data_IF_753152338626
#
_entry.id   IF_753152338626
#
_cell.length_a   1.000
_cell.length_b   1.000
_cell.length_c   1.000
_cell.angle_alpha   90.00
_cell.angle_beta   90.00
_cell.angle_gamma   90.00
#
_symmetry.space_group_name_H-M   'P 1'
#
loop_
_entity.id
_entity.type
_entity.pdbx_description
1 polymer ?
#
# COMPACT_ATOMS: atom_id res chain seq x y z
N UNK A 1 -4.32 7.91 47.56
CA UNK A 1 -5.66 7.84 46.62
C UNK A 1 -5.73 6.20 46.24
N UNK A 2 -6.94 5.30 46.54
CA UNK A 2 -7.04 4.16 46.15
C UNK A 2 -7.69 3.61 45.25
N UNK A 3 -7.62 2.64 44.44
CA UNK A 3 -7.98 2.32 42.89
C UNK A 3 -9.24 2.56 42.92
N UNK A 4 -9.98 2.44 44.09
CA UNK A 4 -11.44 2.61 44.24
C UNK A 4 -12.19 3.82 44.38
N UNK A 5 -11.12 4.88 44.53
CA UNK A 5 -11.75 6.34 44.93
C UNK A 5 -11.42 6.66 43.33
N UNK A 6 -10.26 6.33 43.14
CA UNK A 6 -9.98 6.88 41.21
C UNK A 6 -11.29 6.40 40.30
N UNK A 7 -11.79 5.17 40.70
CA UNK A 7 -12.81 4.34 39.80
C UNK A 7 -14.51 4.86 39.96
N UNK A 8 -14.48 5.17 41.16
CA UNK A 8 -15.76 6.26 41.72
C UNK A 8 -16.37 7.07 40.94
N UNK A 9 -16.03 7.65 40.11
CA UNK A 9 -16.93 9.26 38.99
C UNK A 9 -16.79 8.59 38.16
N UNK A 10 -16.54 7.31 37.65
CA UNK A 10 -16.46 6.61 36.58
C UNK A 10 -17.59 5.46 36.99
N UNK A 11 -17.69 4.92 37.16
CA UNK A 11 -18.61 3.72 38.21
C UNK A 11 -19.80 4.43 38.20
N UNK A 12 -19.88 5.64 38.68
CA UNK A 12 -20.97 6.35 38.77
C UNK A 12 -21.74 7.18 37.41
N UNK A 13 -21.02 7.61 36.26
CA UNK A 13 -21.38 7.83 35.49
C UNK A 13 -22.01 6.61 34.34
N UNK A 14 -21.46 5.29 34.41
CA UNK A 14 -21.70 4.13 33.65
C UNK A 14 -23.32 3.61 34.77
N UNK A 15 -23.25 4.17 35.93
CA UNK A 15 -25.32 3.78 36.16
C UNK A 15 -25.98 4.58 36.13
N UNK A 16 -25.46 5.90 35.70
CA UNK A 16 -26.53 7.13 35.25
C UNK A 16 -26.10 7.06 33.59
N UNK A 17 -26.22 6.02 33.12
CA UNK A 17 -26.82 5.91 31.91
C UNK A 17 -25.46 6.52 30.87
N UNK A 18 -24.17 6.80 31.02
CA UNK A 18 -23.17 7.53 30.34
C UNK A 18 -23.02 6.64 28.50
N UNK A 19 -23.83 5.28 28.57
CA UNK A 19 -23.75 3.98 27.42
C UNK A 19 -24.84 3.86 26.86
N UNK A 20 -25.75 4.68 27.57
CA UNK A 20 -27.38 3.86 27.21
C UNK A 20 -27.53 3.83 26.11
N UNK A 21 -27.14 4.33 25.32
CA UNK A 21 -27.45 5.15 23.71
C UNK A 21 -26.52 4.19 22.98
N UNK A 22 -25.54 3.76 23.15
CA UNK A 22 -24.45 2.82 22.63
C UNK A 22 -25.25 1.26 22.03
N UNK A 23 -25.37 0.83 21.22
CA UNK A 23 -26.06 -0.44 20.76
C UNK A 23 -24.70 -1.87 21.10
N UNK A 24 -25.15 -2.76 22.20
CA UNK A 24 -24.19 -3.43 22.76
C UNK A 24 -23.87 -4.22 21.83
N UNK A 25 -22.61 -4.64 22.09
CA UNK A 25 -21.88 -5.43 20.93
C UNK A 25 -21.91 -6.92 21.02
N UNK A 26 -22.44 -7.25 21.95
CA UNK A 26 -22.69 -8.46 22.49
C UNK A 26 -24.02 -9.31 21.91
N UNK A 27 -24.57 -9.07 21.12
CA UNK A 27 -25.24 -10.02 20.29
C UNK A 27 -25.27 -10.98 19.16
N UNK A 28 -23.95 -10.86 18.75
CA UNK A 28 -23.24 -11.49 17.51
C UNK A 28 -22.46 -12.16 18.93
N UNK A 29 -22.40 -13.53 18.85
CA UNK A 29 -21.53 -14.73 19.09
C UNK A 29 -20.30 -14.11 18.79
N UNK A 30 -19.64 -14.18 19.77
CA UNK A 30 -18.09 -13.88 20.02
C UNK A 30 -17.38 -15.57 20.32
N UNK A 31 -17.03 -15.90 18.80
CA UNK A 31 -15.95 -16.79 19.05
C UNK A 31 -14.57 -16.45 19.55
N UNK A 32 -15.00 -16.93 20.98
CA UNK A 32 -13.56 -16.78 21.57
C UNK A 32 -11.98 -17.55 20.91
N UNK A 33 -11.60 -17.09 20.47
CA UNK A 33 -10.04 -17.71 20.33
C UNK A 33 -9.13 -17.08 20.99
N UNK A 34 -8.38 -18.56 21.55
CA UNK A 34 -7.20 -18.54 22.15
C UNK A 34 -5.96 -17.80 21.70
N UNK A 35 -5.04 -17.23 22.18
CA UNK A 35 -4.31 -16.00 22.03
C UNK A 35 -3.45 -16.87 20.92
N UNK A 36 -3.29 -18.80 20.63
CA UNK A 36 -2.50 -19.40 19.83
C UNK A 36 -3.28 -19.19 18.86
N UNK A 37 -4.19 -19.47 18.70
CA UNK A 37 -5.38 -19.50 17.30
C UNK A 37 -5.14 -18.20 16.78
N UNK A 38 -5.10 -16.64 17.39
CA UNK A 38 -5.30 -15.43 16.62
C UNK A 38 -4.53 -15.59 15.87
N UNK A 39 -3.19 -16.44 15.44
CA UNK A 39 -2.26 -16.21 14.18
C UNK A 39 -2.57 -17.26 13.24
N UNK A 40 -3.94 -17.74 13.07
CA UNK A 40 -4.02 -19.07 12.26
C UNK A 40 -5.35 -17.66 11.59
N UNK A 41 -5.80 -16.93 12.46
CA UNK A 41 -7.35 -15.99 11.69
C UNK A 41 -6.97 -15.78 10.64
N UNK A 42 -5.55 -15.60 9.99
CA UNK A 42 -5.01 -15.36 8.70
C UNK A 42 -6.29 -13.45 8.63
N UNK A 43 -6.49 -12.58 9.57
CA UNK A 43 -7.19 -11.39 9.40
C UNK A 43 -6.13 -10.47 9.32
N UNK A 44 -5.27 -10.42 7.67
CA UNK A 44 -4.49 -9.30 7.71
C UNK A 44 -5.99 -8.06 7.54
N UNK A 45 -6.04 -6.80 8.32
CA UNK A 45 -6.59 -5.51 7.42
C UNK A 45 -6.31 -5.20 6.25
N UNK A 46 -6.72 -5.34 5.18
CA UNK A 46 -6.32 -5.15 4.03
C UNK A 46 -7.13 -3.48 3.55
N UNK A 47 -6.42 -2.71 2.98
CA UNK A 47 -6.81 -1.58 2.74
C UNK A 47 -6.97 -1.37 0.78
N UNK A 48 -8.22 -1.44 0.19
CA UNK A 48 -8.51 -1.23 -1.16
C UNK A 48 -7.76 -0.17 -1.64
N UNK A 49 -6.54 0.08 -2.38
CA UNK A 49 -6.08 0.82 -3.20
C UNK A 49 -6.45 0.99 -4.89
N UNK A 50 -6.71 2.27 -5.43
CA UNK A 50 -6.76 2.47 -6.69
C UNK A 50 -6.82 1.40 -7.68
N UNK A 51 -5.31 1.05 -7.38
CA UNK A 51 -4.74 0.10 -8.21
C UNK A 51 -4.83 -1.67 -7.52
N UNK A 52 -5.26 -1.88 -6.72
CA UNK A 52 -5.11 -2.75 -5.92
C UNK A 52 -5.49 -3.18 -4.41
N UNK A 53 -4.48 -3.38 -3.34
CA UNK A 53 -4.74 -3.46 -2.31
C UNK A 53 -3.29 -3.33 -1.80
N UNK A 54 -3.26 -3.32 -0.45
CA UNK A 54 -2.46 -3.35 0.35
C UNK A 54 -2.17 -4.28 1.77
N UNK A 55 -0.79 -4.55 1.42
CA UNK A 55 -0.77 -6.12 2.72
C UNK A 55 -0.46 -5.54 3.84
N UNK A 56 0.03 -3.99 4.18
CA UNK A 56 0.56 -3.49 5.45
C UNK A 56 -0.62 -3.88 6.97
N UNK A 57 0.39 -4.24 7.71
CA UNK A 57 -0.08 -4.89 9.26
C UNK A 57 -0.49 -3.16 10.10
N UNK A 58 -1.77 -2.85 9.14
CA UNK A 58 -1.90 -1.38 10.29
C UNK A 58 -3.16 -2.12 11.70
N UNK A 59 -2.42 -2.83 12.19
CA UNK A 59 -2.52 -3.46 13.43
C UNK A 59 -1.17 -2.85 14.58
N UNK A 60 0.06 -3.18 13.85
CA UNK A 60 1.04 -2.76 14.23
C UNK A 60 1.39 -0.84 14.34
N UNK A 61 1.17 -0.52 13.33
CA UNK A 61 1.35 1.03 12.31
C UNK A 61 0.89 1.77 11.59
N UNK A 62 0.53 2.78 11.60
CA UNK A 62 -0.34 3.41 10.48
C UNK A 62 0.65 3.20 9.12
N UNK A 63 0.48 3.46 7.93
CA UNK A 63 0.80 3.59 6.19
C UNK A 63 1.56 5.17 6.68
N UNK A 64 3.18 4.73 6.45
CA UNK A 64 4.12 5.40 6.40
C UNK A 64 3.87 6.27 4.61
N UNK A 65 3.98 5.63 4.18
CA UNK A 65 3.72 5.91 2.15
C UNK A 65 2.21 6.26 1.77
N UNK A 66 1.34 6.60 2.33
CA UNK A 66 -0.30 7.30 2.23
C UNK A 66 -0.62 7.75 1.04
N UNK A 67 -1.17 7.20 0.06
CA UNK A 67 -1.12 7.42 -1.24
C UNK A 67 -0.45 7.27 -2.42
N UNK A 68 1.25 6.95 -2.13
CA UNK A 68 2.17 6.72 -2.47
C UNK A 68 2.03 5.05 -2.76
N UNK A 69 1.02 4.52 -3.50
CA UNK A 69 1.34 3.23 -3.28
C UNK A 69 1.69 2.36 -4.21
N UNK A 70 2.38 3.03 -4.99
CA UNK A 70 3.17 2.48 -6.26
C UNK A 70 4.44 2.42 -6.13
N UNK A 71 4.70 3.27 -5.12
CA UNK A 71 6.09 3.03 -4.77
C UNK A 71 6.60 2.37 -3.41
N UNK A 72 5.14 1.89 -2.71
CA UNK A 72 5.64 0.61 -1.60
C UNK A 72 5.71 -0.64 -2.29
N UNK A 73 6.42 -1.78 -1.44
CA UNK A 73 6.06 -3.07 -1.45
C UNK A 73 5.21 -3.77 -0.76
N UNK A 74 4.30 -3.16 -0.34
CA UNK A 74 2.90 -3.58 0.43
C UNK A 74 2.35 -3.74 -0.35
N UNK A 75 2.20 -3.39 -1.59
CA UNK A 75 0.96 -2.79 -2.80
C UNK A 75 0.95 -4.21 -3.74
N UNK A 76 -0.06 -4.78 -3.77
CA UNK A 76 -0.67 -6.14 -4.83
C UNK A 76 -1.64 -5.45 -5.62
N UNK A 77 -1.23 -6.02 -6.56
CA UNK A 77 -2.27 -5.95 -8.39
C UNK A 77 -2.57 -7.15 -8.47
N UNK A 78 -4.10 -7.63 -9.01
CA UNK A 78 -4.64 -8.61 -9.39
C UNK A 78 -4.88 -8.21 -10.89
N UNK A 79 -4.35 -9.55 -11.84
CA UNK A 79 -4.56 -9.02 -13.23
C UNK A 79 -5.96 -9.23 -13.59
N UNK A 80 -6.50 -8.57 -14.60
CA UNK A 80 -7.88 -8.53 -14.84
C UNK A 80 -9.07 -8.00 -13.89
N UNK A 81 -8.23 -7.34 -13.19
CA UNK A 81 -9.21 -6.15 -12.59
C UNK A 81 -9.22 -4.84 -13.16
N UNK A 82 -10.23 -4.69 -14.42
CA UNK A 82 -10.33 -3.72 -15.18
C UNK A 82 -10.17 -2.17 -14.81
N UNK A 83 -10.77 -1.59 -13.66
CA UNK A 83 -10.98 -0.65 -13.60
C UNK A 83 -9.88 0.17 -12.82
N UNK A 84 -8.94 -0.98 -12.11
CA UNK A 84 -7.43 -0.98 -11.54
C UNK A 84 -6.32 -0.88 -12.75
N UNK A 85 -6.38 -1.33 -13.44
CA UNK A 85 -5.81 -1.21 -14.81
C UNK A 85 -5.69 0.12 -15.56
N UNK A 86 -7.31 0.45 -15.71
CA UNK A 86 -7.23 1.67 -16.08
C UNK A 86 -6.93 2.89 -15.01
N UNK A 87 -7.01 2.61 -13.95
CA UNK A 87 -6.51 3.88 -13.20
C UNK A 87 -4.70 3.74 -13.39
N UNK A 88 -3.92 2.42 -13.35
CA UNK A 88 -2.62 2.84 -13.53
C UNK A 88 -2.60 3.06 -14.71
N UNK A 89 -3.00 3.25 -15.82
CA UNK A 89 -3.20 4.00 -17.15
C UNK A 89 -3.22 5.11 -17.02
N UNK A 90 -3.88 5.81 -15.98
CA UNK A 90 -4.18 7.38 -16.03
C UNK A 90 -3.01 7.55 -14.70
N UNK A 91 -2.80 7.12 -14.35
CA UNK A 91 -1.26 7.53 -13.07
C UNK A 91 -0.07 7.43 -14.20
N UNK A 92 -0.43 6.50 -14.73
CA UNK A 92 0.98 6.77 -15.98
C UNK A 92 1.20 7.71 -16.70
N UNK A 93 -0.06 8.42 -17.44
CA UNK A 93 -0.42 9.56 -18.19
C UNK A 93 -0.21 10.82 -17.51
N UNK A 94 -0.47 11.01 -16.67
CA UNK A 94 -0.12 12.20 -15.32
C UNK A 94 0.88 11.81 -14.63
N UNK A 95 1.65 11.00 -14.68
CA UNK A 95 2.76 11.01 -14.30
C UNK A 95 3.71 11.26 -15.58
N UNK A 96 3.75 11.47 -16.68
CA UNK A 96 4.80 11.01 -17.41
C UNK A 96 4.35 13.17 -18.45
N UNK A 97 3.36 13.60 -17.71
CA UNK A 97 2.90 15.08 -17.62
C UNK A 97 3.62 15.76 -16.71
N UNK A 98 3.43 15.26 -15.58
CA UNK A 98 4.28 16.11 -14.38
C UNK A 98 5.88 15.62 -14.52
N UNK A 99 6.17 15.09 -15.14
CA UNK A 99 7.64 14.11 -15.20
C UNK A 99 8.73 15.52 -16.05
N UNK A 100 7.71 16.09 -17.05
CA UNK A 100 8.15 16.60 -18.11
C UNK A 100 7.95 18.01 -17.19
N UNK A 101 6.25 18.29 -17.07
CA UNK A 101 6.91 19.80 -15.96
C UNK A 101 8.26 19.99 -14.94
N UNK A 102 8.12 18.90 -14.36
CA UNK A 102 9.59 18.85 -13.26
C UNK A 102 10.51 19.28 -13.99
N UNK A 103 11.08 18.78 -15.44
CA UNK A 103 12.25 18.47 -15.98
C UNK A 103 12.27 20.03 -16.43
N UNK A 104 11.09 20.92 -16.68
CA UNK A 104 11.26 22.15 -17.22
C UNK A 104 11.70 23.13 -15.98
N UNK A 105 10.96 22.87 -14.86
CA UNK A 105 11.41 23.74 -13.47
C UNK A 105 12.81 23.20 -13.10
N UNK A 106 13.50 22.83 -13.02
CA UNK A 106 14.90 21.95 -13.36
C UNK A 106 15.56 22.48 -14.27
N UNK A 107 15.23 22.86 -15.41
CA UNK A 107 16.30 23.47 -16.30
C UNK A 107 16.29 24.77 -16.55
N UNK A 108 15.36 25.46 -15.76
CA UNK A 108 14.77 26.54 -15.08
C UNK A 108 15.70 27.03 -13.44
N UNK A 109 16.62 25.66 -12.57
CA UNK A 109 16.98 26.24 -11.33
C UNK A 109 15.66 26.32 -10.64
N UNK A 110 14.79 26.25 -10.75
CA UNK A 110 13.60 25.65 -9.56
C UNK A 110 13.84 24.90 -8.52
N UNK A 111 14.33 25.73 -6.91
CA UNK A 111 14.70 24.92 -5.56
C UNK A 111 13.65 23.57 -5.53
N UNK A 112 13.89 22.75 -5.27
CA UNK A 112 13.47 21.11 -5.20
C UNK A 112 13.14 20.52 -6.25
N UNK A 113 13.16 21.04 -7.42
CA UNK A 113 12.57 20.25 -8.84
C UNK A 113 13.31 18.73 -8.67
N UNK A 114 14.58 19.09 -8.59
CA UNK A 114 15.56 17.63 -8.81
C UNK A 114 14.84 16.60 -7.73
N UNK A 115 14.08 17.07 -7.09
CA UNK A 115 13.25 16.34 -6.02
C UNK A 115 12.02 15.41 -6.82
N UNK A 116 11.07 16.21 -7.01
CA UNK A 116 10.35 15.75 -7.95
C UNK A 116 10.94 15.07 -9.10
N UNK A 117 11.56 15.40 -10.08
CA UNK A 117 12.28 14.78 -11.24
C UNK A 117 12.24 13.32 -11.23
N UNK A 118 13.62 13.77 -9.54
CA UNK A 118 13.62 11.95 -9.29
C UNK A 118 12.35 11.51 -8.80
N UNK A 119 11.35 11.89 -8.13
CA UNK A 119 10.58 11.21 -7.67
C UNK A 119 9.35 10.53 -8.94
N UNK A 120 9.13 11.17 -10.16
CA UNK A 120 7.72 10.95 -10.58
C UNK A 120 8.63 10.02 -11.73
N UNK A 121 10.51 10.15 -12.06
CA UNK A 121 10.75 8.79 -12.84
C UNK A 121 10.78 7.89 -11.97
N UNK A 122 10.94 7.25 -11.21
CA UNK A 122 10.65 6.58 -10.39
C UNK A 122 9.25 5.66 -10.64
N UNK A 123 8.29 6.89 -10.28
CA UNK A 123 7.26 6.54 -10.30
C UNK A 123 6.44 6.15 -11.80
N UNK A 124 7.28 6.54 -12.62
CA UNK A 124 7.04 6.37 -14.09
C UNK A 124 7.57 4.86 -14.17
N UNK A 125 8.81 4.75 -13.88
CA UNK A 125 9.28 3.14 -13.88
C UNK A 125 8.59 2.26 -13.32
N UNK A 126 8.03 2.16 -12.27
CA UNK A 126 7.09 1.43 -11.75
C UNK A 126 6.09 1.10 -12.32
N UNK A 127 5.12 2.29 -12.38
CA UNK A 127 3.81 1.97 -13.07
C UNK A 127 3.62 1.80 -14.51
N UNK A 128 4.87 1.56 -15.46
CA UNK A 128 5.06 1.05 -16.58
C UNK A 128 5.94 -0.34 -16.51
N UNK A 129 6.52 -0.75 -15.69
CA UNK A 129 7.17 -2.25 -15.13
C UNK A 129 5.51 -2.83 -14.90
N UNK A 130 4.84 -2.29 -13.92
CA UNK A 130 3.46 -2.94 -13.20
C UNK A 130 2.46 -3.29 -14.77
N UNK A 131 2.05 -2.08 -15.52
CA UNK A 131 1.50 -2.70 -16.78
C UNK A 131 1.91 -3.56 -17.62
N UNK A 132 3.41 -3.34 -18.01
CA UNK A 132 3.85 -4.47 -18.36
C UNK A 132 3.56 -5.82 -18.16
N UNK A 133 3.61 -6.18 -16.72
CA UNK A 133 3.27 -7.55 -16.57
C UNK A 133 1.90 -7.71 -17.15
N UNK A 134 0.36 -7.02 -16.18
CA UNK A 134 -0.80 -7.31 -16.45
C UNK A 134 -0.98 -7.48 -18.20
N UNK A 135 -0.06 -6.81 -18.28
CA UNK A 135 -0.32 -6.45 -20.32
C UNK A 135 0.32 -8.34 -21.18
N UNK A 136 1.27 -8.56 -20.23
CA UNK A 136 1.75 -9.90 -20.41
C UNK A 136 0.96 -11.24 -20.66
N UNK A 137 0.34 -11.25 -21.66
CA UNK A 137 -0.28 -12.82 -21.91
C UNK A 137 -0.26 -14.27 -21.06
N UNK A 138 1.30 -14.31 -21.30
CA UNK A 138 1.85 -15.58 -20.59
C UNK A 138 1.37 -15.67 -18.72
N UNK A 139 1.02 -13.92 -18.36
CA UNK A 139 0.57 -14.11 -16.92
C UNK A 139 -1.08 -14.36 -16.46
N UNK A 140 -1.47 -15.44 -15.91
CA UNK A 140 -2.57 -15.69 -15.87
C UNK A 140 -3.95 -14.35 -15.43
N UNK A 141 -4.99 -14.55 -15.85
CA UNK A 141 -5.47 -13.64 -15.05
C UNK A 141 -6.20 -14.25 -13.68
N UNK A 142 -6.24 -13.37 -12.37
CA UNK A 142 -6.64 -13.85 -11.13
C UNK A 142 -4.75 -13.64 -10.74
N UNK A 143 -3.71 -13.82 -11.22
CA UNK A 143 -2.20 -13.53 -11.02
C UNK A 143 -2.39 -12.48 -9.59
N UNK A 144 -1.78 -12.27 -8.55
CA UNK A 144 -1.05 -11.58 -7.39
C UNK A 144 0.14 -11.34 -8.02
N UNK A 145 -0.04 -9.72 -8.09
CA UNK A 145 1.19 -9.08 -8.67
C UNK A 145 2.13 -8.20 -7.54
N UNK A 146 2.84 -8.35 -7.60
CA UNK A 146 4.13 -7.41 -6.62
C UNK A 146 5.34 -6.71 -7.35
N UNK A 147 5.55 -5.48 -7.28
CA UNK A 147 6.86 -5.17 -7.53
C UNK A 147 8.33 -4.65 -6.55
N UNK A 148 8.90 -5.77 -6.62
CA UNK A 148 9.90 -5.60 -6.07
C UNK A 148 10.79 -4.00 -6.03
N UNK A 149 10.81 -3.56 -4.83
CA UNK A 149 10.87 -2.19 -4.77
C UNK A 149 12.22 -1.99 -4.05
N UNK A 150 13.46 -2.29 -4.66
CA UNK A 150 14.91 -1.62 -3.75
C UNK A 150 14.48 0.27 -3.41
N UNK A 151 14.38 0.10 -2.30
CA UNK A 151 14.70 1.56 -1.36
C UNK A 151 13.07 1.88 -0.88
N UNK A 152 12.18 0.61 -1.06
CA UNK A 152 10.70 0.88 0.07
C UNK A 152 11.45 0.82 1.30
N UNK A 153 10.84 2.24 2.50
CA UNK A 153 11.17 2.23 3.71
C UNK A 153 10.54 0.58 4.08
N UNK A 154 11.34 -0.53 4.36
CA UNK A 154 10.71 -1.78 4.74
C UNK A 154 11.06 -1.94 6.26
N UNK A 155 9.30 -2.58 7.10
CA UNK A 155 9.61 -3.07 8.09
C UNK A 155 9.07 -4.34 7.79
N UNK A 156 9.46 -5.26 7.16
CA UNK A 156 9.66 -6.72 7.64
C UNK A 156 10.41 -7.50 6.39
N UNK A 157 11.24 -8.50 7.28
CA UNK A 157 11.64 -9.82 6.56
C UNK A 157 10.55 -10.60 5.98
N UNK A 158 10.10 -10.91 5.16
CA UNK A 158 9.82 -12.14 4.56
C UNK A 158 10.35 -12.14 3.53
N UNK A 159 10.67 -14.14 2.81
CA UNK A 159 10.94 -14.67 2.06
C UNK A 159 10.05 -14.37 0.73
N UNK A 160 10.21 -13.62 -0.02
CA UNK A 160 9.54 -13.27 -1.38
C UNK A 160 10.58 -13.62 -2.36
N UNK A 161 10.24 -14.65 -2.91
CA UNK A 161 11.53 -14.65 -4.16
C UNK A 161 11.05 -13.94 -5.33
N UNK A 162 12.34 -12.97 -5.71
CA UNK A 162 11.91 -11.76 -6.82
C UNK A 162 11.53 -11.92 -8.27
N UNK A 163 11.10 -11.95 -8.58
CA UNK A 163 10.66 -11.99 -10.19
C UNK A 163 11.80 -11.74 -10.58
N UNK A 164 13.09 -11.86 -11.43
CA UNK A 164 14.39 -10.88 -11.75
C UNK A 164 13.56 -10.33 -13.24
N UNK A 165 13.24 -8.89 -13.41
CA UNK A 165 12.77 -8.66 -14.51
C UNK A 165 14.27 -7.42 -14.99
N UNK A 166 15.23 -8.29 -16.07
CA UNK A 166 16.08 -8.24 -16.82
C UNK A 166 15.98 -7.49 -17.96
N UNK A 167 16.43 -5.76 -17.55
CA UNK A 167 16.69 -4.90 -19.06
C UNK A 167 17.22 -5.52 -20.13
N UNK A 168 16.70 -5.92 -21.20
CA UNK A 168 17.24 -6.14 -21.96
C UNK A 168 17.94 -4.94 -23.09
N UNK A 169 19.19 -4.66 -22.54
CA UNK A 169 19.58 -3.37 -23.35
C UNK A 169 20.80 -4.06 -24.40
N UNK A 170 19.85 -4.24 -25.52
CA UNK A 170 20.58 -4.18 -26.89
C UNK A 170 21.82 -3.68 -26.75
N UNK A 171 22.54 -3.32 -26.54
CA UNK A 171 23.90 -3.00 -26.56
C UNK A 171 24.39 -3.18 -27.64
N UNK A 172 24.68 -2.01 -28.98
CA UNK A 172 24.95 -2.13 -30.37
C UNK A 172 26.14 -2.40 -30.14
N UNK A 173 26.76 -3.19 -31.03
CA UNK A 173 27.99 -4.05 -30.64
C UNK A 173 28.97 -2.74 -31.54
N UNK A 174 29.53 -1.90 -31.31
CA UNK A 174 30.33 -0.55 -32.35
C UNK A 174 31.31 -1.65 -33.20
N UNK A 175 30.91 -1.81 -34.25
CA UNK A 175 31.94 -2.14 -35.50
C UNK A 175 32.27 -0.82 -35.95
#
# INVERSE_FOLDING_TARGET
>A
MSSDEVQAPISQALKDGFTSELEPVFSAKRDLVTRTEFKGLGLTAAHTTQYGWCAHDFASEPCQMYRDCINCEEQECIKGEAQKEANLRMLKSETEYLLKQAREALSEEEYGADTWVKHQTLTLERVTALLSILEDPAVPVGTRIRLDVSNAPLITRDNVHPVRFSPTARRKALA
#
